data_IF_653883792167
#
_entry.id   IF_653883792167
#
_cell.length_a   1.000
_cell.length_b   1.000
_cell.length_c   1.000
_cell.angle_alpha   90.00
_cell.angle_beta   90.00
_cell.angle_gamma   90.00
#
_symmetry.space_group_name_H-M   'P 1'
#
loop_
_entity.id
_entity.type
_entity.pdbx_description
1 polymer ?
#
# COMPACT_ATOMS: atom_id res chain seq x y z
N UNK A 1 14.20 11.77 -17.00
CA UNK A 1 15.37 12.12 -15.84
C UNK A 1 16.33 11.15 -15.18
N UNK A 2 17.07 11.03 -14.44
CA UNK A 2 18.02 10.45 -14.11
C UNK A 2 17.42 10.27 -12.01
N UNK A 3 16.55 9.20 -11.81
CA UNK A 3 15.49 8.84 -10.50
C UNK A 3 16.66 7.99 -9.82
N UNK A 4 16.69 8.22 -8.41
CA UNK A 4 16.80 7.19 -7.49
C UNK A 4 15.35 7.08 -6.72
N UNK A 5 15.22 5.67 -6.84
CA UNK A 5 14.61 5.46 -5.72
C UNK A 5 15.12 4.65 -4.22
N UNK A 6 14.68 5.37 -3.24
CA UNK A 6 15.47 5.02 -1.62
C UNK A 6 14.51 4.51 -0.87
N UNK A 7 15.14 3.74 -0.12
CA UNK A 7 14.32 2.97 1.04
C UNK A 7 15.23 2.49 1.94
N UNK A 8 14.20 1.99 3.38
CA UNK A 8 15.20 1.34 4.22
C UNK A 8 15.41 -0.22 3.83
N UNK A 9 14.19 -0.84 3.83
CA UNK A 9 14.19 -2.22 3.27
C UNK A 9 13.70 -2.18 1.51
N UNK A 10 14.57 -3.18 1.17
CA UNK A 10 14.27 -4.39 -0.08
C UNK A 10 14.80 -5.78 0.09
N UNK A 11 14.78 -6.39 1.70
CA UNK A 11 15.07 -7.16 1.92
C UNK A 11 14.42 -8.66 1.86
N UNK A 12 12.96 -8.01 1.75
CA UNK A 12 11.59 -8.78 1.66
C UNK A 12 10.54 -8.77 1.35
N UNK A 13 9.28 -9.56 0.72
CA UNK A 13 8.19 -8.56 0.37
C UNK A 13 7.39 -7.93 1.62
N UNK A 14 7.05 -6.76 1.49
CA UNK A 14 6.49 -6.12 2.53
C UNK A 14 5.74 -5.05 1.31
N UNK A 15 4.87 -4.16 2.38
CA UNK A 15 3.99 -3.04 1.55
C UNK A 15 4.69 -1.91 1.12
N UNK A 16 5.77 -1.40 1.48
CA UNK A 16 6.99 -0.41 0.92
C UNK A 16 7.71 -0.71 -0.24
N UNK A 17 8.26 -1.99 0.04
CA UNK A 17 9.33 -2.71 -1.04
C UNK A 17 8.16 -3.53 -1.90
N UNK A 18 7.43 -3.81 -2.04
CA UNK A 18 6.19 -4.11 -3.76
C UNK A 18 5.99 -2.34 -4.26
N UNK A 19 5.79 -1.57 -3.35
CA UNK A 19 5.48 0.21 -3.79
C UNK A 19 6.78 0.15 -4.60
N UNK A 20 7.52 0.59 -3.65
CA UNK A 20 9.11 0.83 -4.00
C UNK A 20 9.52 -0.21 -5.37
N UNK A 21 9.09 -1.42 -5.85
CA UNK A 21 9.32 -2.20 -7.24
C UNK A 21 8.31 -1.60 -8.19
N UNK A 22 6.83 -1.49 -7.90
CA UNK A 22 6.25 -1.16 -8.77
C UNK A 22 6.54 0.39 -9.37
N UNK A 23 6.71 1.77 -8.51
CA UNK A 23 7.09 2.90 -8.99
C UNK A 23 8.28 2.98 -9.53
N UNK A 24 9.23 1.98 -9.38
CA UNK A 24 11.04 1.69 -10.09
C UNK A 24 10.21 1.45 -11.65
N UNK A 25 9.50 0.36 -11.64
CA UNK A 25 9.28 -0.49 -13.53
C UNK A 25 8.24 1.05 -14.27
N UNK A 26 7.37 1.30 -13.30
CA UNK A 26 6.68 2.31 -14.30
C UNK A 26 7.15 3.95 -14.22
N UNK A 27 8.01 4.25 -13.53
CA UNK A 27 9.29 5.02 -13.89
C UNK A 27 10.08 4.96 -15.62
N UNK A 28 10.44 3.57 -15.21
CA UNK A 28 11.35 2.88 -16.40
C UNK A 28 10.52 3.14 -17.64
N UNK A 29 8.97 2.48 -17.55
CA UNK A 29 8.07 2.82 -18.44
C UNK A 29 7.86 4.17 -19.16
N UNK A 30 8.22 4.76 -18.52
CA UNK A 30 7.90 6.43 -18.83
C UNK A 30 9.05 7.11 -19.42
N UNK A 31 9.99 6.27 -19.19
CA UNK A 31 11.56 6.67 -20.12
C UNK A 31 12.28 6.97 -19.36
N UNK A 32 12.29 6.95 -17.90
CA UNK A 32 13.31 7.83 -17.10
C UNK A 32 14.54 6.32 -16.31
N UNK A 33 15.52 7.18 -16.41
CA UNK A 33 16.66 5.91 -15.90
C UNK A 33 17.17 6.17 -14.51
N UNK A 34 16.48 5.06 -13.92
CA UNK A 34 16.26 4.35 -12.73
C UNK A 34 16.95 3.69 -12.23
N UNK A 35 17.91 3.89 -11.05
CA UNK A 35 18.39 3.40 -10.20
C UNK A 35 17.68 3.28 -8.26
N UNK A 36 18.43 1.77 -7.77
CA UNK A 36 17.41 2.42 -6.61
C UNK A 36 18.94 2.02 -5.35
N UNK A 37 18.68 2.84 -3.83
CA UNK A 37 19.29 2.27 -3.17
C UNK A 37 18.35 1.63 -1.81
N UNK A 38 18.93 0.93 -1.02
CA UNK A 38 18.40 0.60 0.35
C UNK A 38 19.64 0.20 1.14
N UNK A 39 19.07 0.82 2.41
CA UNK A 39 19.93 0.18 3.88
C UNK A 39 20.22 -0.97 4.17
N UNK A 40 18.89 -1.68 3.73
CA UNK A 40 19.50 -3.04 3.98
C UNK A 40 18.69 -3.88 2.63
N UNK A 41 19.47 -4.33 1.94
CA UNK A 41 18.98 -5.29 0.93
C UNK A 41 18.82 -6.43 0.71
N UNK A 42 18.14 -7.35 -0.82
CA UNK A 42 17.67 -8.31 -0.66
C UNK A 42 17.08 -8.81 -1.70
N UNK A 43 16.22 -10.14 -1.40
CA UNK A 43 15.34 -10.62 -2.88
C UNK A 43 14.86 -9.28 -3.42
N UNK A 44 14.19 -8.21 -3.33
CA UNK A 44 13.71 -7.41 -3.85
C UNK A 44 14.76 -6.38 -4.46
N UNK A 45 15.60 -6.18 -3.71
CA UNK A 45 16.83 -5.70 -4.82
C UNK A 45 17.83 -6.19 -5.93
N UNK A 46 17.53 -7.50 -5.84
CA UNK A 46 17.79 -8.54 -6.35
C UNK A 46 16.72 -8.32 -8.11
N UNK A 47 15.89 -8.41 -7.46
CA UNK A 47 14.37 -8.41 -8.69
C UNK A 47 14.65 -7.23 -9.06
N UNK A 48 15.03 -5.87 -8.77
CA UNK A 48 15.03 -4.85 -9.34
C UNK A 48 16.37 -4.58 -10.18
N UNK A 49 17.41 -5.12 -9.44
CA UNK A 49 18.93 -5.10 -10.96
C UNK A 49 18.35 -6.02 -11.97
N UNK A 50 17.47 -7.29 -11.41
CA UNK A 50 17.31 -8.09 -13.03
C UNK A 50 16.24 -7.48 -13.90
N UNK A 51 15.54 -6.42 -13.50
CA UNK A 51 14.64 -5.88 -14.39
C UNK A 51 15.28 -4.65 -14.65
N UNK A 52 16.59 -4.09 -14.44
CA UNK A 52 17.42 -3.31 -15.38
C UNK A 52 17.50 -1.51 -14.26
N UNK A 53 17.29 -2.26 -13.08
CA UNK A 53 17.50 -0.97 -12.38
C UNK A 53 18.24 -1.16 -11.40
N UNK A 54 19.28 -1.01 -11.74
CA UNK A 54 20.86 -1.15 -10.70
C UNK A 54 20.69 -0.89 -9.26
N UNK A 55 21.87 -0.96 -8.70
CA UNK A 55 21.99 -0.48 -7.51
C UNK A 55 22.49 0.79 -7.90
N UNK A 56 22.57 2.18 -6.87
CA UNK A 56 22.72 3.29 -7.14
C UNK A 56 24.51 3.49 -7.60
N UNK A 57 24.64 3.90 -8.70
CA UNK A 57 25.90 3.81 -9.49
C UNK A 57 26.29 5.48 -9.56
N UNK A 58 25.25 6.48 -9.77
CA UNK A 58 25.62 8.30 -10.37
C UNK A 58 25.85 8.71 -8.34
N UNK A 59 26.83 9.86 -8.93
CA UNK A 59 27.14 10.88 -7.60
C UNK A 59 26.00 11.99 -7.52
N UNK A 60 24.50 11.93 -8.48
CA UNK A 60 24.10 13.24 -8.09
C UNK A 60 22.78 12.48 -9.42
N UNK A 61 21.65 12.66 -9.28
CA UNK A 61 20.09 12.40 -9.65
C UNK A 61 19.76 13.75 -9.45
N UNK A 62 18.40 13.75 -10.63
CA UNK A 62 17.34 14.91 -10.95
C UNK A 62 16.60 15.06 -10.05
N UNK A 63 15.98 13.57 -9.08
CA UNK A 63 15.09 13.34 -8.41
C UNK A 63 15.26 12.10 -7.57
N UNK A 64 15.36 12.05 -6.11
CA UNK A 64 15.65 11.74 -5.23
C UNK A 64 13.77 10.90 -4.52
N UNK A 65 13.29 9.60 -4.97
CA UNK A 65 12.32 9.05 -3.91
C UNK A 65 12.54 8.56 -3.09
N UNK A 66 12.81 8.68 -1.74
CA UNK A 66 12.30 7.94 -0.66
C UNK A 66 11.34 7.86 0.58
N UNK A 67 11.55 6.53 0.90
CA UNK A 67 10.34 5.94 1.73
C UNK A 67 10.38 6.04 3.17
N UNK A 68 11.83 6.47 3.69
CA UNK A 68 11.71 6.15 5.14
C UNK A 68 12.88 7.63 5.46
N UNK A 69 13.05 7.93 6.73
CA UNK A 69 14.35 8.99 6.99
C UNK A 69 15.68 8.75 6.81
N UNK A 70 15.82 7.19 7.14
CA UNK A 70 17.07 6.58 7.15
C UNK A 70 18.01 6.66 5.82
N UNK A 71 16.94 6.25 4.67
CA UNK A 71 17.28 6.41 3.24
C UNK A 71 17.40 8.18 2.94
N UNK A 72 16.42 8.72 3.02
CA UNK A 72 16.99 10.63 2.89
C UNK A 72 18.12 10.77 3.94
N UNK A 73 18.91 10.76 4.80
CA UNK A 73 19.82 10.70 5.55
C UNK A 73 20.74 10.27 4.63
N UNK A 74 21.22 9.20 3.88
CA UNK A 74 22.23 8.53 2.86
C UNK A 74 21.76 9.57 1.66
N UNK A 75 20.92 9.68 1.61
CA UNK A 75 20.93 10.13 -0.08
C UNK A 75 20.38 11.94 -0.78
N UNK A 76 20.23 12.81 0.44
CA UNK A 76 19.68 13.65 0.28
C UNK A 76 20.69 15.09 -0.23
N UNK A 77 21.98 14.79 -0.45
CA UNK A 77 22.95 15.34 -1.41
C UNK A 77 22.65 14.94 -2.49
N UNK A 78 22.38 13.91 -3.01
CA UNK A 78 22.60 13.42 -4.34
C UNK A 78 21.29 14.02 -5.14
N UNK A 79 20.36 14.88 -4.96
CA UNK A 79 19.43 15.21 -5.97
C UNK A 79 18.49 15.68 -5.21
N UNK A 80 17.10 16.43 -5.69
CA UNK A 80 15.91 16.68 -5.34
C UNK A 80 15.66 15.79 -4.84
N UNK A 81 14.99 16.04 -3.20
CA UNK A 81 14.57 14.25 -2.49
C UNK A 81 13.34 14.95 -2.07
N UNK A 82 12.58 14.22 -2.57
CA UNK A 82 11.01 13.96 -1.88
C UNK A 82 11.21 13.01 -1.14
N UNK A 83 10.81 12.77 0.14
CA UNK A 83 10.22 11.62 0.95
C UNK A 83 8.51 11.58 0.99
N UNK A 84 8.52 10.08 0.74
CA UNK A 84 6.81 9.56 1.16
C UNK A 84 6.77 9.40 2.41
N UNK A 85 6.02 10.17 3.23
CA UNK A 85 6.01 9.35 4.60
C UNK A 85 4.62 8.42 4.18
N UNK A 86 4.63 6.96 5.08
CA UNK A 86 3.54 5.64 4.76
C UNK A 86 2.61 5.59 6.24
N UNK A 87 2.81 6.40 7.30
CA UNK A 87 2.34 6.10 8.33
C UNK A 87 2.96 7.54 9.82
N UNK A 88 1.48 7.15 10.35
CA UNK A 88 1.99 8.42 11.66
C UNK A 88 2.72 7.59 13.03
N UNK A 89 2.76 6.43 13.18
CA UNK A 89 3.53 5.75 14.53
C UNK A 89 4.80 5.43 14.03
N UNK A 90 5.57 4.50 12.82
CA UNK A 90 6.47 4.25 12.83
C UNK A 90 7.65 5.46 12.73
N UNK A 91 8.81 5.05 13.66
CA UNK A 91 9.83 6.16 13.58
C UNK A 91 10.79 6.19 12.12
N UNK A 92 11.10 5.06 11.42
CA UNK A 92 11.39 5.25 9.99
C UNK A 92 10.58 6.33 9.33
N UNK A 93 9.18 6.29 9.31
CA UNK A 93 8.23 6.75 8.58
C UNK A 93 7.78 7.85 8.85
N UNK A 94 8.30 8.66 9.56
CA UNK A 94 8.60 10.47 9.92
C UNK A 94 9.14 11.68 9.23
N UNK A 95 8.62 12.15 9.18
CA UNK A 95 9.15 13.52 8.42
C UNK A 95 11.07 13.76 8.77
N UNK A 96 11.70 14.12 7.63
CA UNK A 96 12.69 14.33 7.52
C UNK A 96 13.30 15.89 7.19
N UNK A 97 14.14 16.67 8.22
CA UNK A 97 13.95 18.34 7.47
C UNK A 97 15.26 17.67 6.13
N UNK A 98 15.76 17.08 6.31
CA UNK A 98 16.79 16.85 5.10
C UNK A 98 16.13 16.32 3.25
N UNK A 99 15.32 16.42 3.94
CA UNK A 99 13.97 16.36 2.61
C UNK A 99 14.08 17.83 1.71
N UNK A 100 13.90 17.70 0.48
CA UNK A 100 13.20 19.11 -0.43
C UNK A 100 12.11 19.59 -0.19
N UNK A 101 11.08 18.50 -0.01
CA UNK A 101 9.28 18.13 0.20
C UNK A 101 9.01 16.93 0.27
N UNK A 102 7.45 16.94 0.81
CA UNK A 102 7.21 15.74 1.32
C UNK A 102 5.90 15.36 0.64
N UNK A 103 5.84 13.93 0.78
CA UNK A 103 4.05 13.49 0.26
C UNK A 103 3.66 12.36 1.30
N UNK A 104 2.36 12.56 1.73
CA UNK A 104 1.67 11.86 2.21
C UNK A 104 0.94 10.83 1.54
N UNK A 105 1.17 9.42 2.24
CA UNK A 105 -0.17 8.47 1.83
C UNK A 105 -1.32 8.77 2.33
N UNK A 106 -1.88 9.51 3.14
CA UNK A 106 -3.73 10.31 3.10
C UNK A 106 -3.65 11.33 3.97
N UNK A 107 -4.46 11.67 4.03
CA UNK A 107 -4.73 13.24 4.63
C UNK A 107 -4.58 13.25 6.31
N UNK A 108 -4.69 11.33 7.13
CA UNK A 108 -4.13 11.45 8.36
C UNK A 108 -2.40 11.78 8.90
N UNK A 109 -1.97 11.10 7.32
CA UNK A 109 -0.58 11.67 7.60
C UNK A 109 -0.19 12.78 6.98
N UNK A 110 -0.73 13.30 5.98
CA UNK A 110 -0.39 15.22 5.27
C UNK A 110 -0.54 15.64 7.28
N UNK A 111 -2.13 15.55 7.95
CA UNK A 111 -2.26 16.24 8.86
C UNK A 111 -0.87 16.26 9.96
N UNK A 112 -0.63 14.91 10.24
CA UNK A 112 0.48 14.55 10.93
C UNK A 112 1.80 15.22 10.72
N UNK A 113 2.23 15.44 9.40
CA UNK A 113 3.63 16.10 9.05
C UNK A 113 3.43 17.47 9.30
N UNK A 114 2.56 18.26 8.64
CA UNK A 114 1.50 19.57 9.67
C UNK A 114 2.15 19.81 10.78
N UNK A 115 1.77 18.74 11.80
CA UNK A 115 2.19 18.80 12.62
C UNK A 115 3.71 19.56 13.60
N UNK A 116 4.47 18.82 12.55
CA UNK A 116 5.64 18.68 12.52
C UNK A 116 6.24 20.08 11.65
N UNK A 117 5.68 20.57 11.23
CA UNK A 117 6.21 22.32 9.90
C UNK A 117 6.11 21.51 8.89
N UNK A 118 5.78 20.45 8.37
CA UNK A 118 6.08 20.35 6.53
C UNK A 118 4.79 20.59 6.23
N UNK A 119 5.22 21.21 5.20
CA UNK A 119 3.74 20.85 3.92
C UNK A 119 3.96 19.81 3.09
N UNK A 120 3.16 19.51 2.55
CA UNK A 120 2.98 17.82 1.61
C UNK A 120 1.62 18.23 1.08
N UNK A 121 1.73 17.02 -0.27
CA UNK A 121 0.40 16.79 -1.06
C UNK A 121 0.13 15.50 -0.66
N UNK A 122 -0.96 14.73 -0.71
CA UNK A 122 -1.10 13.22 -0.71
C UNK A 122 -1.00 12.77 -2.30
N UNK A 123 -0.68 11.40 -2.06
CA UNK A 123 -0.05 10.79 -3.39
C UNK A 123 -0.77 9.02 -2.26
N UNK A 124 -1.85 8.54 -2.73
CA UNK A 124 -1.94 7.13 -1.97
C UNK A 124 -0.35 6.27 -2.53
N UNK A 125 -0.65 5.42 -1.92
CA UNK A 125 0.54 3.97 -2.43
C UNK A 125 -0.10 3.61 -3.98
N UNK A 126 0.28 3.50 -4.97
CA UNK A 126 -0.18 3.34 -6.35
C UNK A 126 0.61 1.83 -6.55
N UNK A 127 -0.73 0.95 -7.21
CA UNK A 127 -0.71 -0.66 -7.27
C UNK A 127 -0.65 -0.29 -8.76
N UNK A 128 0.54 -1.55 -9.10
CA UNK A 128 0.42 -2.07 -10.67
C UNK A 128 -0.61 -2.65 -10.94
N UNK A 129 -1.69 -1.98 -11.68
CA UNK A 129 -2.99 -2.47 -12.05
C UNK A 129 -3.27 -3.33 -13.06
N UNK A 130 -1.87 -3.90 -13.65
CA UNK A 130 -1.57 -4.63 -14.97
C UNK A 130 -1.25 -5.93 -14.37
N UNK A 131 -0.70 -6.00 -13.22
CA UNK A 131 -0.28 -6.91 -12.42
C UNK A 131 -1.22 -7.45 -11.31
N UNK A 132 -1.64 -6.60 -10.86
CA UNK A 132 -3.02 -6.61 -9.34
C UNK A 132 -4.20 -6.63 -10.28
N UNK A 133 -4.39 -7.60 -10.95
CA UNK A 133 -5.80 -7.89 -12.59
C UNK A 133 -7.21 -9.05 -11.45
N UNK A 134 -8.03 -9.28 -12.09
CA UNK A 134 -9.09 -10.30 -11.86
C UNK A 134 -8.43 -10.98 -12.76
N UNK A 135 -7.90 -12.53 -12.19
CA UNK A 135 -7.23 -13.57 -12.68
C UNK A 135 -8.47 -14.69 -12.81
N UNK A 136 -9.41 -14.51 -11.95
CA UNK A 136 -10.43 -15.48 -12.01
C UNK A 136 -11.96 -14.82 -11.31
N UNK A 137 -13.06 -15.15 -11.99
CA UNK A 137 -14.03 -14.07 -11.78
C UNK A 137 -14.23 -14.65 -10.16
N UNK A 138 -15.37 -13.76 -9.38
CA UNK A 138 -15.68 -14.27 -7.76
C UNK A 138 -17.19 -14.83 -7.82
N UNK A 139 -17.10 -15.70 -6.90
CA UNK A 139 -18.30 -15.99 -7.22
C UNK A 139 -19.67 -15.37 -6.52
N UNK A 140 -20.65 -16.15 -7.14
CA UNK A 140 -22.36 -14.90 -7.18
C UNK A 140 -22.72 -14.77 -5.56
N UNK A 141 -22.39 -16.23 -5.02
CA UNK A 141 -22.48 -15.62 -3.16
C UNK A 141 -21.09 -15.59 -2.63
N UNK A 142 -20.75 -14.94 -1.55
CA UNK A 142 -19.80 -15.27 -0.52
C UNK A 142 -19.58 -17.00 -0.67
N UNK A 143 -18.21 -17.12 -0.95
CA UNK A 143 -17.97 -18.70 -0.80
C UNK A 143 -16.62 -19.02 -0.13
N UNK A 144 -15.45 -17.80 -0.08
CA UNK A 144 -14.16 -18.12 0.29
C UNK A 144 -13.82 -16.54 0.63
N UNK A 145 -13.32 -16.39 1.80
CA UNK A 145 -12.50 -15.46 2.59
C UNK A 145 -10.86 -15.26 2.34
N UNK A 146 -10.21 -14.05 2.37
CA UNK A 146 -9.03 -14.21 2.49
C UNK A 146 -8.36 -13.54 3.45
N UNK A 147 -7.56 -13.79 4.58
CA UNK A 147 -7.47 -13.21 5.75
C UNK A 147 -5.62 -12.53 5.17
N UNK A 148 -5.37 -11.41 5.02
CA UNK A 148 -4.46 -10.79 4.88
C UNK A 148 -3.54 -10.30 5.75
N UNK A 149 -4.90 -10.32 7.06
CA UNK A 149 -4.49 -9.75 8.77
C UNK A 149 -2.67 -10.37 8.86
N UNK A 150 -2.18 -9.85 9.58
CA UNK A 150 -0.74 -9.46 10.75
C UNK A 150 -1.06 -10.39 11.98
N UNK A 151 -2.04 -10.11 12.26
CA UNK A 151 -2.43 -10.53 13.66
C UNK A 151 -2.79 -11.95 13.57
N UNK A 152 -2.28 -13.15 14.69
CA UNK A 152 -2.86 -14.60 14.50
C UNK A 152 -4.16 -14.53 15.37
N UNK A 153 -4.61 -13.44 16.05
CA UNK A 153 -5.81 -12.99 16.87
C UNK A 153 -6.68 -12.79 15.49
N UNK A 154 -6.82 -12.01 15.00
CA UNK A 154 -7.63 -11.83 13.61
C UNK A 154 -7.94 -12.90 13.04
N UNK A 155 -6.70 -13.37 12.39
CA UNK A 155 -6.86 -14.81 11.91
C UNK A 155 -7.80 -16.03 12.53
N UNK A 156 -8.08 -16.15 13.50
CA UNK A 156 -8.76 -16.68 14.41
C UNK A 156 -10.16 -16.89 14.28
N UNK A 157 -10.07 -15.33 14.36
CA UNK A 157 -11.50 -14.57 14.77
C UNK A 157 -12.20 -14.49 13.57
N UNK A 158 -11.36 -14.25 12.24
CA UNK A 158 -12.28 -14.23 11.03
C UNK A 158 -12.55 -15.69 10.51
N UNK A 159 -11.74 -16.99 10.82
CA UNK A 159 -11.94 -18.38 11.11
C UNK A 159 -13.03 -19.15 10.93
N UNK A 160 -13.16 -18.44 12.65
CA UNK A 160 -14.28 -18.61 13.52
C UNK A 160 -15.56 -18.07 13.03
N UNK A 161 -15.41 -16.95 12.51
CA UNK A 161 -16.83 -16.20 11.47
C UNK A 161 -17.29 -17.10 10.18
N UNK A 162 -16.30 -17.16 9.56
CA UNK A 162 -16.27 -18.48 8.42
C UNK A 162 -17.04 -19.30 8.63
N UNK A 163 -16.41 -20.40 9.45
CA UNK A 163 -17.12 -21.92 9.91
C UNK A 163 -18.52 -21.20 10.02
N UNK A 164 -18.73 -20.64 11.20
CA UNK A 164 -20.19 -20.38 11.60
C UNK A 164 -21.38 -20.09 10.34
N UNK A 165 -20.78 -19.40 9.28
CA UNK A 165 -21.06 -19.49 8.02
C UNK A 165 -21.24 -20.58 7.01
N UNK A 166 -20.38 -20.71 6.86
CA UNK A 166 -20.20 -22.55 6.39
C UNK A 166 -18.75 -21.68 4.88
N UNK A 167 -18.29 -20.60 4.84
CA UNK A 167 -17.78 -20.07 4.34
C UNK A 167 -15.98 -20.60 4.48
N UNK A 168 -15.41 -20.70 3.49
CA UNK A 168 -14.12 -21.15 2.96
C UNK A 168 -13.16 -20.59 4.00
N UNK A 169 -12.36 -20.29 4.63
CA UNK A 169 -11.02 -19.43 4.93
C UNK A 169 -10.07 -20.11 4.50
N UNK A 170 -9.32 -18.47 3.86
CA UNK A 170 -7.91 -18.23 3.66
C UNK A 170 -7.05 -17.51 4.53
N UNK A 171 -5.74 -17.83 4.84
CA UNK A 171 -4.54 -16.96 5.02
C UNK A 171 -3.62 -17.19 4.19
N UNK A 172 -2.57 -15.83 3.98
CA UNK A 172 -1.79 -15.36 4.18
C UNK A 172 -0.96 -14.16 4.61
N UNK A 173 -0.20 -14.83 5.90
CA UNK A 173 0.81 -14.23 6.66
C UNK A 173 2.25 -13.29 6.06
N UNK A 174 2.11 -11.70 6.43
CA UNK A 174 3.73 -12.26 5.24
C UNK A 174 4.91 -12.31 6.56
N UNK A 175 4.71 -12.71 7.70
CA UNK A 175 5.67 -13.01 8.70
C UNK A 175 6.23 -14.81 8.36
N UNK A 176 5.19 -15.22 7.95
CA UNK A 176 4.82 -17.18 7.56
C UNK A 176 4.74 -17.24 6.20
N UNK A 177 4.03 -16.75 5.63
CA UNK A 177 4.12 -16.96 4.26
C UNK A 177 4.51 -16.11 3.21
N UNK A 178 5.61 -15.67 3.09
CA UNK A 178 6.23 -14.36 2.35
C UNK A 178 6.06 -14.91 0.71
N UNK A 179 4.90 -14.72 0.34
CA UNK A 179 4.61 -14.54 -1.03
C UNK A 179 4.62 -13.35 -1.87
N UNK A 180 5.82 -13.54 -3.24
CA UNK A 180 5.80 -12.50 -3.97
C UNK A 180 4.40 -12.49 -4.85
N UNK A 181 4.37 -13.37 -5.62
CA UNK A 181 2.83 -13.14 -6.23
C UNK A 181 1.37 -13.76 -5.68
N UNK A 182 1.27 -12.09 -4.69
CA UNK A 182 0.46 -12.28 -3.61
C UNK A 182 -0.96 -11.80 -4.56
N UNK A 183 -1.21 -11.61 -5.57
CA UNK A 183 -2.17 -11.23 -6.39
C UNK A 183 -2.93 -12.61 -6.74
N UNK A 184 -1.84 -13.83 -7.00
CA UNK A 184 -2.36 -14.97 -7.12
C UNK A 184 -3.08 -16.08 -5.77
N UNK A 185 -2.68 -15.33 -4.62
CA UNK A 185 -3.61 -16.04 -3.70
C UNK A 185 -4.95 -15.34 -3.21
N UNK A 186 -4.66 -13.86 -3.76
CA UNK A 186 -6.14 -12.78 -4.04
C UNK A 186 -6.78 -13.26 -4.41
N UNK A 187 -6.63 -13.81 -5.50
CA UNK A 187 -7.48 -14.21 -7.11
C UNK A 187 -8.56 -15.38 -6.65
N UNK A 188 -8.15 -16.24 -5.57
CA UNK A 188 -8.72 -17.29 -5.12
C UNK A 188 -9.93 -16.97 -4.14
N UNK A 189 -9.99 -15.54 -3.25
CA UNK A 189 -11.16 -15.28 -2.81
C UNK A 189 -11.77 -14.39 -3.60
N UNK A 190 -13.24 -14.56 -2.80
CA UNK A 190 -14.22 -13.36 -3.25
C UNK A 190 -14.30 -12.47 -1.67
N UNK A 191 -14.04 -12.40 -1.04
CA UNK A 191 -13.53 -11.27 -0.18
C UNK A 191 -12.33 -11.29 0.35
N UNK A 192 -11.60 -10.13 1.18
CA UNK A 192 -10.54 -10.03 1.17
C UNK A 192 -10.45 -8.98 2.73
N UNK A 193 -9.81 -9.90 3.82
CA UNK A 193 -9.86 -9.17 5.62
C UNK A 193 -8.08 -8.61 5.16
N UNK A 194 -8.18 -7.04 5.36
CA UNK A 194 -6.54 -6.24 5.66
C UNK A 194 -6.87 -5.58 5.80
N UNK A 195 -5.35 -4.13 5.88
CA UNK A 195 -5.16 -3.13 6.20
C UNK A 195 -4.64 -2.62 5.05
N UNK A 196 -4.64 -1.01 5.04
CA UNK A 196 -3.51 -0.12 3.94
C UNK A 196 -3.98 -1.05 2.30
N UNK A 197 -2.44 -1.26 2.22
CA UNK A 197 -2.04 -1.65 0.51
C UNK A 197 -2.79 -3.01 0.60
N UNK A 198 -2.80 -3.83 1.51
CA UNK A 198 -3.29 -5.03 1.30
C UNK A 198 -4.94 -5.20 0.56
N UNK A 199 -5.67 -3.77 0.97
CA UNK A 199 -6.59 -3.38 0.87
C UNK A 199 -6.61 -3.23 -0.79
N UNK A 200 -6.02 -2.14 -0.85
CA UNK A 200 -5.22 -1.78 -2.29
C UNK A 200 -5.52 -3.13 -3.14
N UNK A 201 -4.59 -3.75 -3.08
CA UNK A 201 -3.88 -5.00 -3.26
C UNK A 201 -5.37 -5.43 -3.84
N UNK A 202 -6.17 -6.25 -3.23
CA UNK A 202 -7.57 -6.79 -3.42
C UNK A 202 -8.66 -6.35 -4.17
N UNK A 203 -8.50 -4.95 -3.76
CA UNK A 203 -9.59 -3.82 -4.63
C UNK A 203 -8.74 -3.91 -6.37
N UNK A 204 -7.74 -4.01 -6.53
CA UNK A 204 -6.95 -3.92 -7.58
C UNK A 204 -7.68 -5.39 -8.59
N UNK A 205 -7.73 -6.59 -7.82
CA UNK A 205 -7.49 -8.30 -7.99
C UNK A 205 -8.81 -8.01 -8.32
N UNK A 206 -9.87 -7.17 -8.24
CA UNK A 206 -11.67 -6.97 -8.55
C UNK A 206 -12.40 -8.03 -6.96
N UNK A 207 -11.80 -7.83 -5.73
CA UNK A 207 -12.22 -8.18 -4.46
C UNK A 207 -12.62 -7.34 -3.79
N UNK A 208 -14.16 -8.04 -3.21
CA UNK A 208 -14.07 -7.09 -2.34
C UNK A 208 -13.65 -7.09 -0.91
N UNK A 209 -13.81 -6.02 -0.33
CA UNK A 209 -12.48 -5.70 0.65
C UNK A 209 -13.34 -5.39 2.28
N UNK A 210 -12.69 -6.05 3.30
CA UNK A 210 -13.56 -5.86 4.85
C UNK A 210 -12.01 -5.44 5.39
N UNK A 211 -12.02 -3.81 5.51
CA UNK A 211 -10.88 -3.17 6.17
C UNK A 211 -10.82 -3.91 7.77
N UNK A 212 -10.32 -4.76 8.51
CA UNK A 212 -9.78 -4.96 9.49
C UNK A 212 -8.49 -5.84 10.05
N UNK A 213 -8.06 -5.92 11.29
CA UNK A 213 -6.76 -6.31 11.74
C UNK A 213 -6.82 -6.57 13.31
N UNK A 214 -6.05 -7.15 14.06
CA UNK A 214 -5.98 -7.16 15.39
C UNK A 214 -4.88 -6.46 16.03
N UNK A 215 -4.51 -5.34 15.81
CA UNK A 215 -3.66 -4.70 16.02
C UNK A 215 -3.40 -3.45 16.70
N UNK A 216 -3.10 -3.68 18.14
CA UNK A 216 -2.89 -2.96 19.58
C UNK A 216 -1.87 -1.31 19.36
N UNK A 217 -1.24 -1.42 18.31
CA UNK A 217 -0.34 -0.22 18.21
C UNK A 217 -0.39 0.72 16.76
N UNK A 218 -1.11 -0.52 16.14
CA UNK A 218 -1.51 0.59 14.77
C UNK A 218 -2.83 1.01 14.20
N UNK A 219 -3.53 0.07 15.10
CA UNK A 219 -5.32 0.44 14.30
C UNK A 219 -6.41 0.13 16.00
N UNK A 220 -5.60 -0.19 17.45
CA UNK A 220 -6.53 -0.13 18.46
C UNK A 220 -7.23 -1.33 18.02
N UNK A 221 -7.20 -2.26 17.48
CA UNK A 221 -8.26 -3.35 17.01
C UNK A 221 -9.72 -3.20 16.18
N UNK A 222 -9.00 -2.33 15.60
CA UNK A 222 -10.73 -1.40 14.62
C UNK A 222 -10.55 -1.84 13.30
N UNK A 223 -11.76 -1.52 12.90
CA UNK A 223 -11.85 -1.71 11.02
C UNK A 223 -12.76 -0.39 10.57
N UNK A 224 -12.46 -0.13 9.53
CA UNK A 224 -13.63 0.74 8.55
C UNK A 224 -14.98 -0.21 8.05
N UNK A 225 -15.15 -1.90 8.43
CA UNK A 225 -16.33 -2.27 7.82
C UNK A 225 -15.78 -2.72 5.99
N UNK A 226 -16.81 -3.04 5.37
CA UNK A 226 -16.69 -3.42 3.97
C UNK A 226 -16.55 -2.03 3.07
N UNK A 227 -15.54 -2.14 2.19
CA UNK A 227 -15.57 -0.72 1.36
C UNK A 227 -16.50 -1.18 0.65
N UNK A 228 -17.28 0.03 0.30
CA UNK A 228 -18.43 0.43 -0.77
C UNK A 228 -18.27 1.57 -1.43
N UNK A 229 -19.03 2.09 -2.46
CA UNK A 229 -18.90 3.66 -3.18
C UNK A 229 -18.83 5.16 -1.98
N UNK A 230 -19.83 4.39 -0.67
CA UNK A 230 -20.26 5.16 0.58
C UNK A 230 -19.24 5.49 1.17
N UNK A 231 -18.36 4.50 1.41
CA UNK A 231 -17.51 4.35 2.63
C UNK A 231 -15.99 4.36 2.12
N UNK A 232 -15.83 4.54 1.04
CA UNK A 232 -14.32 4.46 0.34
C UNK A 232 -13.41 5.72 0.63
N UNK A 233 -14.36 7.10 0.19
CA UNK A 233 -13.38 8.13 0.73
C UNK A 233 -13.54 8.48 2.15
N UNK A 234 -13.97 7.90 3.18
CA UNK A 234 -14.15 8.14 4.77
C UNK A 234 -12.53 7.03 4.92
N UNK A 235 -12.86 5.85 4.99
CA UNK A 235 -11.42 4.62 4.79
C UNK A 235 -10.10 5.34 4.02
N UNK A 236 -10.49 5.68 3.38
CA UNK A 236 -9.33 6.82 2.43
C UNK A 236 -8.20 7.81 3.09
N UNK A 237 -8.67 8.37 4.12
CA UNK A 237 -8.61 9.55 4.78
C UNK A 237 -7.26 9.04 5.67
N UNK A 238 -7.73 7.99 6.20
CA UNK A 238 -6.48 7.11 7.10
C UNK A 238 -6.24 5.80 6.58
N UNK A 239 -5.68 5.95 5.50
CA UNK A 239 -5.34 5.02 4.69
C UNK A 239 -5.70 3.29 4.66
N UNK A 240 -6.94 3.44 4.81
CA UNK A 240 -7.55 2.18 5.49
C UNK A 240 -7.22 1.47 6.48
N UNK A 241 -6.87 1.96 7.48
CA UNK A 241 -6.09 1.40 8.64
C UNK A 241 -7.19 0.57 9.34
N UNK A 242 -8.49 1.37 9.03
CA UNK A 242 -9.56 1.19 10.66
C UNK A 242 -9.46 2.16 11.17
N UNK A 243 -8.90 2.91 11.49
CA UNK A 243 -8.77 4.29 12.50
C UNK A 243 -9.83 5.15 12.03
N UNK A 244 -10.40 5.23 10.90
CA UNK A 244 -11.48 5.90 9.97
C UNK A 244 -12.88 5.80 10.64
N UNK A 245 -13.54 4.69 10.45
CA UNK A 245 -14.84 4.31 11.14
C UNK A 245 -14.51 3.86 12.80
N UNK A 246 -13.11 3.44 13.00
CA UNK A 246 -13.05 2.64 14.34
C UNK A 246 -13.91 1.59 14.63
N UNK A 247 -14.54 1.09 13.72
CA UNK A 247 -15.34 -0.22 14.14
C UNK A 247 -14.84 -1.59 14.95
N UNK A 248 -15.11 -1.59 16.19
CA UNK A 248 -15.27 -3.10 16.83
C UNK A 248 -15.96 -3.82 16.69
N UNK A 249 -15.82 -5.21 16.25
CA UNK A 249 -16.70 -6.26 16.04
C UNK A 249 -16.78 -7.37 17.45
N UNK A 250 -17.93 -7.92 17.25
CA UNK A 250 -17.73 -9.03 17.86
C UNK A 250 -18.33 -10.21 16.22
N UNK A 251 -18.29 -11.17 16.56
CA UNK A 251 -18.43 -12.23 15.28
C UNK A 251 -19.87 -11.77 14.75
N UNK A 252 -20.77 -11.78 15.64
CA UNK A 252 -22.50 -11.14 14.79
C UNK A 252 -22.25 -10.35 13.67
N UNK A 253 -21.88 -9.19 14.15
CA UNK A 253 -21.40 -7.68 13.77
C UNK A 253 -20.31 -7.79 12.39
N UNK A 254 -19.45 -8.37 12.85
CA UNK A 254 -18.12 -8.74 11.52
C UNK A 254 -18.92 -9.86 10.52
N UNK A 255 -20.03 -10.63 10.59
CA UNK A 255 -20.85 -11.59 9.86
C UNK A 255 -21.56 -10.63 9.20
N UNK A 256 -22.00 -10.05 9.59
CA UNK A 256 -23.00 -9.26 8.78
C UNK A 256 -22.45 -8.14 8.03
N UNK A 257 -21.52 -8.00 8.03
CA UNK A 257 -20.12 -7.40 7.03
C UNK A 257 -19.67 -8.01 5.94
N UNK A 258 -19.42 -9.65 6.60
CA UNK A 258 -18.93 -9.92 5.60
C UNK A 258 -20.30 -10.39 4.25
N UNK A 259 -21.63 -10.62 4.94
CA UNK A 259 -23.02 -10.93 4.14
C UNK A 259 -23.16 -9.82 3.28
N UNK A 260 -23.01 -7.97 3.54
CA UNK A 260 -22.69 -7.50 2.20
C UNK A 260 -22.13 -7.71 0.93
N UNK A 261 -21.22 -8.89 1.11
CA UNK A 261 -21.13 -9.14 -0.29
C UNK A 261 -21.31 -8.97 -1.49
N UNK A 262 -21.14 -8.62 -2.77
CA UNK A 262 -21.76 -8.72 -3.94
C UNK A 262 -20.76 -8.81 -5.09
N UNK A 263 -20.85 -9.70 -6.06
CA UNK A 263 -20.42 -9.13 -7.40
C UNK A 263 -19.77 -8.29 -7.97
N UNK A 264 -21.20 -7.30 -7.34
CA UNK A 264 -20.72 -6.04 -8.25
C UNK A 264 -20.22 -5.34 -7.73
N UNK A 265 -20.39 -5.12 -6.49
CA UNK A 265 -19.21 -4.16 -5.12
C UNK A 265 -17.74 -4.84 -5.45
N UNK A 266 -17.78 -6.46 -6.16
CA UNK A 266 -16.21 -6.99 -6.37
C UNK A 266 -15.56 -5.92 -8.04
N UNK A 267 -16.66 -5.52 -8.45
CA UNK A 267 -16.41 -5.01 -9.75
C UNK A 267 -16.25 -3.86 -9.56
N UNK A 268 -17.14 -2.69 -8.89
CA UNK A 268 -16.40 -1.14 -8.37
C UNK A 268 -15.06 -2.00 -7.74
N UNK A 269 -14.76 -2.34 -6.97
CA UNK A 269 -13.95 -2.45 -6.32
C UNK A 269 -12.62 -2.08 -7.49
N UNK A 270 -12.61 -2.84 -8.36
CA UNK A 270 -11.47 -3.09 -9.68
C UNK A 270 -11.57 -1.61 -10.40
N UNK A 271 -12.79 -1.07 -10.68
CA UNK A 271 -13.17 0.19 -11.31
C UNK A 271 -12.86 1.07 -10.37
N UNK A 272 -12.56 1.28 -9.25
CA UNK A 272 -12.37 2.14 -7.90
C UNK A 272 -10.33 2.32 -8.26
N UNK A 273 -10.21 1.03 -7.79
CA UNK A 273 -8.57 0.28 -8.20
C UNK A 273 -7.92 1.10 -9.33
N UNK A 274 -8.54 0.96 -10.60
CA UNK A 274 -7.63 1.65 -11.80
C UNK A 274 -8.27 3.31 -12.01
N UNK A 275 -9.20 3.92 -11.41
CA UNK A 275 -9.19 4.99 -11.45
C UNK A 275 -7.92 5.62 -10.74
N UNK A 276 -8.37 5.22 -9.47
CA UNK A 276 -7.62 6.24 -8.32
C UNK A 276 -6.28 5.53 -7.43
N UNK A 277 -6.03 4.18 -7.57
CA UNK A 277 -4.65 3.29 -7.12
C UNK A 277 -3.98 3.09 -8.22
N UNK A 278 -3.83 3.45 -9.51
CA UNK A 278 -3.06 3.16 -10.43
C UNK A 278 -1.71 3.56 -10.52
N UNK A 279 -0.64 2.87 -10.09
CA UNK A 279 0.45 3.19 -9.96
C UNK A 279 0.96 4.27 -10.96
N UNK A 280 0.47 4.28 -11.75
CA UNK A 280 0.75 5.54 -13.48
C UNK A 280 -0.02 7.24 -13.05
N UNK A 281 -0.57 7.04 -11.80
CA UNK A 281 -1.30 8.06 -11.60
C UNK A 281 -0.27 8.53 -10.50
N UNK A 282 -0.05 7.38 -9.69
CA UNK A 282 1.10 7.82 -8.73
C UNK A 282 2.35 8.59 -9.34
N UNK A 283 2.84 7.77 -10.21
CA UNK A 283 4.34 8.24 -10.94
C UNK A 283 3.87 9.89 -11.44
N UNK A 284 2.61 10.23 -12.26
CA UNK A 284 2.45 11.18 -12.87
C UNK A 284 2.40 12.42 -11.96
N UNK A 285 2.29 12.70 -10.44
CA UNK A 285 1.81 13.29 -9.56
C UNK A 285 3.09 13.26 -8.98
N UNK A 286 3.84 12.68 -9.01
CA UNK A 286 5.80 12.90 -8.34
C UNK A 286 6.32 13.50 -9.22
N UNK A 287 6.15 13.26 -10.34
CA UNK A 287 6.62 14.13 -11.62
C UNK A 287 6.32 15.45 -11.66
N UNK A 288 5.10 15.63 -11.52
CA UNK A 288 4.19 16.66 -11.81
C UNK A 288 4.80 17.41 -10.19
N UNK A 289 4.18 17.07 -9.34
CA UNK A 289 5.06 17.37 -8.13
C UNK A 289 6.30 18.14 -8.09
N UNK A 290 7.28 17.50 -8.54
CA UNK A 290 8.90 17.96 -8.60
C UNK A 290 9.26 18.64 -9.41
N UNK A 291 8.07 19.29 -10.84
CA UNK A 291 8.49 20.04 -11.95
C UNK A 291 7.61 21.32 -10.55
N UNK A 292 7.17 21.16 -9.87
CA UNK A 292 6.24 22.41 -9.61
C UNK A 292 7.00 23.24 -8.36
N UNK A 293 8.10 21.98 -7.88
CA UNK A 293 8.50 22.43 -6.59
C UNK A 293 9.96 22.81 -7.12
N UNK A 294 10.64 21.92 -7.75
CA UNK A 294 11.79 22.47 -8.01
C UNK A 294 12.27 23.52 -9.09
N UNK A 295 11.41 23.95 -9.83
CA UNK A 295 11.44 25.27 -10.14
C UNK A 295 11.00 26.62 -9.42
N UNK A 296 10.83 26.22 -8.43
CA UNK A 296 10.62 27.47 -7.43
C UNK A 296 12.18 27.73 -6.48
N UNK A 297 13.15 26.60 -6.68
CA UNK A 297 14.15 26.80 -6.36
C UNK A 297 15.33 27.55 -7.28
#
# INVERSE_FOLDING_TARGET
MKILLATHYLEQTGGTETYTYALAMELKRLGHTVEHFAVVRGAVSAMLEEEGVPWMQADHYDLVLANHTTAVKETFRRGYTIQTCHGVIPELEQPSPFADAHVAVSEEVKAHLKEFGFDSIVIPNGINCERFCPKKPVSPTLSTVLSLCQSETANDFIRRCCEKIGVKFLKCNKYTDNVWNIEDVICQADLVVGLGRSAYDAMACGRCVLVYDFRDYMNEYLGDGLLTPDSIGRAMTHNCSGRSSRLKYDEQSFIREMQKYTPMLAAWSREYALEHLNIQNAAGKYLDYYEENHAKK
#
